data_IF_335166601059
#
_entry.id   IF_335166601059
#
_cell.length_a   1.000
_cell.length_b   1.000
_cell.length_c   1.000
_cell.angle_alpha   90.00
_cell.angle_beta   90.00
_cell.angle_gamma   90.00
#
_symmetry.space_group_name_H-M   'P 1'
#
loop_
_entity.id
_entity.type
_entity.pdbx_description
1 polymer ?
#
# COMPACT_ATOMS: atom_id res chain seq x y z
N UNK A 1 -34.68 -5.36 -30.19
CA UNK A 1 -34.81 -4.91 -28.99
C UNK A 1 -33.40 -5.74 -28.66
N UNK A 2 -32.18 -5.09 -28.94
CA UNK A 2 -30.82 -5.35 -28.65
C UNK A 2 -30.39 -5.43 -27.26
N UNK A 3 -29.96 -6.45 -26.27
CA UNK A 3 -29.61 -6.83 -25.14
C UNK A 3 -28.47 -5.52 -24.91
N UNK A 4 -28.44 -5.06 -23.51
CA UNK A 4 -27.22 -4.32 -22.75
C UNK A 4 -25.99 -5.06 -23.43
N UNK A 5 -24.85 -4.30 -24.39
CA UNK A 5 -23.72 -5.15 -24.23
C UNK A 5 -23.30 -5.38 -23.13
N UNK A 6 -22.53 -6.51 -22.96
CA UNK A 6 -22.07 -6.44 -21.64
C UNK A 6 -20.36 -5.75 -21.48
N UNK A 7 -20.66 -4.88 -20.63
CA UNK A 7 -19.43 -4.23 -20.45
C UNK A 7 -18.19 -5.31 -19.70
N UNK A 8 -17.47 -5.65 -20.37
CA UNK A 8 -16.49 -6.67 -20.49
C UNK A 8 -15.53 -5.72 -19.09
N UNK A 9 -15.55 -6.34 -18.24
CA UNK A 9 -14.74 -5.65 -17.71
C UNK A 9 -13.50 -5.81 -17.82
N UNK A 10 -11.97 -4.83 -17.46
CA UNK A 10 -11.02 -5.45 -18.42
C UNK A 10 -10.33 -6.53 -16.95
N UNK A 11 -9.46 -7.05 -17.48
CA UNK A 11 -9.18 -8.31 -16.93
C UNK A 11 -7.86 -7.36 -15.65
N UNK A 12 -8.39 -7.28 -14.79
CA UNK A 12 -7.89 -6.64 -13.89
C UNK A 12 -7.58 -7.89 -12.52
N UNK A 13 -6.71 -8.08 -11.68
CA UNK A 13 -6.48 -8.52 -10.56
C UNK A 13 -7.86 -8.56 -9.53
N UNK A 14 -8.26 -7.44 -9.58
CA UNK A 14 -9.14 -6.63 -8.76
C UNK A 14 -10.19 -7.52 -9.41
N UNK A 15 -11.11 -6.88 -10.92
CA UNK A 15 -11.70 -7.57 -11.27
C UNK A 15 -12.24 -8.96 -11.30
N UNK A 16 -11.04 -9.79 -11.38
CA UNK A 16 -11.04 -11.81 -10.88
C UNK A 16 -11.54 -11.49 -9.45
N UNK A 17 -10.88 -11.29 -8.71
CA UNK A 17 -11.45 -11.02 -7.76
C UNK A 17 -12.93 -10.77 -6.93
N UNK A 18 -13.19 -9.80 -7.59
CA UNK A 18 -14.66 -9.15 -7.63
C UNK A 18 -15.72 -10.22 -7.66
N UNK A 19 -15.21 -10.66 -9.34
CA UNK A 19 -16.01 -11.96 -9.70
C UNK A 19 -16.31 -13.68 -8.77
N UNK A 20 -14.99 -13.56 -8.49
CA UNK A 20 -14.79 -15.03 -7.99
C UNK A 20 -15.50 -14.95 -6.24
N UNK A 21 -15.41 -13.61 -5.94
CA UNK A 21 -15.96 -13.17 -4.63
C UNK A 21 -14.39 -13.49 -3.75
N UNK A 22 -14.53 -13.85 -2.13
CA UNK A 22 -13.77 -13.70 -1.55
C UNK A 22 -14.31 -14.76 -0.17
N UNK A 23 -13.79 -15.66 -0.03
CA UNK A 23 -13.93 -16.89 1.08
C UNK A 23 -13.39 -16.47 2.29
N UNK A 24 -13.93 -16.57 3.56
CA UNK A 24 -13.19 -16.22 4.86
C UNK A 24 -12.08 -15.38 5.16
N UNK A 25 -12.48 -13.96 4.46
CA UNK A 25 -11.90 -12.44 4.98
C UNK A 25 -10.45 -12.99 3.92
N UNK A 26 -10.44 -14.09 2.92
CA UNK A 26 -9.43 -14.01 2.26
C UNK A 26 -9.34 -13.41 0.36
N UNK A 27 -8.19 -13.08 0.09
CA UNK A 27 -7.44 -12.33 -1.53
C UNK A 27 -6.43 -13.72 -1.58
N UNK A 28 -6.63 -13.22 -2.91
CA UNK A 28 -5.28 -14.34 -3.65
C UNK A 28 -3.66 -14.00 -2.90
N UNK A 29 -3.00 -14.10 -3.02
CA UNK A 29 -1.59 -13.81 -2.28
C UNK A 29 -0.83 -12.68 -2.64
N UNK A 30 -0.97 -12.12 -3.57
CA UNK A 30 -0.40 -10.22 -3.82
C UNK A 30 -1.75 -9.34 -3.65
N UNK A 31 -2.86 -9.74 -3.80
CA UNK A 31 -3.75 -8.59 -3.18
C UNK A 31 -4.33 -8.77 -1.88
N UNK A 32 -3.75 -9.77 -1.04
CA UNK A 32 -3.69 -10.21 0.53
C UNK A 32 -2.83 -9.13 0.69
N UNK A 33 -1.37 -8.97 0.39
CA UNK A 33 -0.22 -8.03 0.93
C UNK A 33 -0.72 -6.79 0.51
N UNK A 34 -1.21 -6.42 -0.32
CA UNK A 34 -1.43 -4.88 -0.83
C UNK A 34 -2.47 -4.22 0.00
N UNK A 35 -3.52 -5.38 0.01
CA UNK A 35 -4.82 -5.39 1.09
C UNK A 35 -4.45 -5.02 2.62
N UNK A 36 -3.24 -5.94 3.20
CA UNK A 36 -2.82 -5.58 4.62
C UNK A 36 -1.71 -4.66 4.50
N UNK A 37 -1.00 -3.98 3.51
CA UNK A 37 -0.17 -3.11 3.27
C UNK A 37 -1.16 -1.69 3.45
N UNK A 38 -2.19 -1.31 2.92
CA UNK A 38 -3.03 -0.13 2.97
C UNK A 38 -3.68 -0.25 4.10
N UNK A 39 -4.03 -1.13 4.43
CA UNK A 39 -5.07 -1.22 5.83
C UNK A 39 -4.50 -0.86 6.82
N UNK A 40 -3.07 -1.31 6.63
CA UNK A 40 -2.20 -0.82 8.36
C UNK A 40 -1.59 0.85 7.93
N UNK A 41 -2.13 1.18 6.80
CA UNK A 41 -1.42 2.88 6.95
C UNK A 41 -2.89 3.63 7.31
N UNK A 42 -3.95 3.06 6.44
CA UNK A 42 -5.03 4.02 7.03
C UNK A 42 -5.64 3.37 8.46
N UNK A 43 -5.55 2.51 8.54
CA UNK A 43 -6.40 2.16 10.21
C UNK A 43 -5.09 2.67 11.49
N UNK A 44 -3.87 2.85 11.27
CA UNK A 44 -3.46 3.44 12.18
C UNK A 44 -3.30 4.56 12.99
N UNK A 45 -4.16 5.66 12.41
CA UNK A 45 -4.74 6.70 13.48
C UNK A 45 -5.69 6.34 14.17
N UNK A 46 -6.52 5.55 13.84
CA UNK A 46 -7.35 5.03 14.67
C UNK A 46 -7.23 4.16 15.77
N UNK A 47 -6.04 3.07 15.72
CA UNK A 47 -5.69 2.59 16.75
C UNK A 47 -4.93 3.12 17.53
N UNK A 48 -4.07 4.49 17.77
CA UNK A 48 -3.18 5.45 18.38
C UNK A 48 -4.32 6.20 19.04
N UNK A 49 -5.70 6.82 18.22
CA UNK A 49 -6.55 7.51 19.12
C UNK A 49 -7.23 5.96 20.29
N UNK A 50 -7.80 5.00 19.54
CA UNK A 50 -8.19 4.38 20.63
C UNK A 50 -7.40 3.69 21.98
N UNK A 51 -6.15 3.07 21.47
CA UNK A 51 -5.10 2.81 22.71
C UNK A 51 -4.71 4.63 23.18
N UNK A 52 -4.75 5.50 22.84
CA UNK A 52 -4.68 6.43 23.98
C UNK A 52 -5.99 7.08 24.48
N UNK A 53 -6.71 6.74 23.82
CA UNK A 53 -8.07 6.95 25.09
C UNK A 53 -8.40 6.20 26.16
N UNK A 54 -7.54 4.51 25.63
CA UNK A 54 -8.05 3.41 26.95
C UNK A 54 -7.00 3.99 27.79
N UNK A 55 -5.73 4.54 27.06
CA UNK A 55 -4.20 4.31 28.63
C UNK A 55 -5.44 5.55 29.51
N UNK A 56 -5.94 6.62 28.50
CA UNK A 56 -6.52 7.62 29.65
C UNK A 56 -7.84 7.00 30.55
N UNK A 57 -8.66 6.37 30.32
CA UNK A 57 -9.41 5.97 30.97
C UNK A 57 -9.60 5.04 32.00
N UNK A 58 -8.20 4.32 31.51
CA UNK A 58 -8.07 3.08 32.62
C UNK A 58 -7.19 3.85 33.94
N UNK A 59 -6.07 4.83 33.41
CA UNK A 59 -5.36 5.78 34.29
C UNK A 59 -6.51 6.42 35.14
N UNK A 60 -7.42 7.29 34.55
CA UNK A 60 -8.27 7.40 35.86
C UNK A 60 -9.26 6.33 36.15
N UNK A 61 -9.87 5.48 35.74
CA UNK A 61 -10.26 4.36 36.58
C UNK A 61 -9.19 4.01 37.79
N UNK A 62 -8.03 3.78 37.62
CA UNK A 62 -6.96 3.45 38.71
C UNK A 62 -7.06 4.46 39.65
N UNK A 63 -7.23 5.59 39.33
CA UNK A 63 -6.76 7.04 40.52
C UNK A 63 -8.09 6.75 41.26
N UNK A 64 -9.34 6.66 40.71
CA UNK A 64 -10.50 6.32 41.62
C UNK A 64 -10.68 5.50 41.99
N UNK A 65 -9.86 4.01 41.76
CA UNK A 65 -10.20 3.19 43.01
C UNK A 65 -8.94 2.72 43.80
N UNK A 66 -7.47 3.54 43.67
CA UNK A 66 -6.70 3.80 44.95
C UNK A 66 -6.89 4.54 45.95
N UNK A 67 -8.45 5.53 45.99
CA UNK A 67 -9.15 6.01 46.86
C UNK A 67 -9.74 4.88 47.76
N UNK A 68 -10.15 3.71 47.02
CA UNK A 68 -11.21 2.79 47.58
C UNK A 68 -10.90 1.72 48.06
N UNK A 69 -9.68 1.18 47.90
CA UNK A 69 -8.75 0.22 48.04
C UNK A 69 -7.59 0.36 49.24
N UNK A 70 -7.03 -0.98 50.08
CA UNK A 70 -6.34 -0.39 51.34
C UNK A 70 -5.69 -1.24 51.31
N UNK A 71 -4.34 -2.03 51.93
CA UNK A 71 -3.46 -2.69 52.60
C UNK A 71 -3.26 -3.18 50.74
N UNK A 72 -2.94 -4.54 51.32
CA UNK A 72 -2.40 -5.90 50.14
C UNK A 72 -3.34 -5.63 48.79
N UNK A 73 -4.47 -5.38 48.63
CA UNK A 73 -5.25 -4.59 47.76
C UNK A 73 -4.84 -4.02 46.61
N UNK A 74 -4.60 -2.82 47.63
CA UNK A 74 -4.20 -1.61 46.99
C UNK A 74 -2.68 -2.12 46.21
N UNK A 75 -2.07 -2.27 46.77
CA UNK A 75 -0.33 -2.48 46.84
C UNK A 75 -0.39 -3.40 45.31
N UNK A 76 -1.04 -4.83 45.67
CA UNK A 76 -1.67 -5.85 44.01
C UNK A 76 -1.77 -5.40 43.25
N UNK A 77 -2.64 -4.66 43.34
CA UNK A 77 -3.46 -3.95 42.68
C UNK A 77 -2.85 -3.01 41.58
N UNK A 78 -2.45 -2.07 42.26
CA UNK A 78 -1.41 -1.35 41.47
C UNK A 78 -0.32 -1.66 40.88
N UNK A 79 0.00 -2.61 40.89
CA UNK A 79 1.26 -3.36 40.57
C UNK A 79 0.56 -3.81 39.19
N UNK A 80 -0.47 -4.68 39.11
CA UNK A 80 -1.29 -5.46 38.45
C UNK A 80 -1.47 -3.55 37.35
N UNK A 81 -1.88 -3.00 37.38
CA UNK A 81 -2.51 -2.00 36.73
C UNK A 81 -1.55 -1.33 35.95
N UNK A 82 -0.68 -1.15 37.13
CA UNK A 82 1.32 -0.53 36.15
C UNK A 82 1.17 -1.39 35.02
N UNK A 83 1.04 -2.79 34.80
CA UNK A 83 1.54 -4.08 33.96
C UNK A 83 0.79 -3.30 32.92
N UNK A 84 -0.24 -3.38 33.28
CA UNK A 84 -1.55 -3.32 31.81
C UNK A 84 -1.30 -1.95 30.53
N UNK A 85 -0.90 -0.68 31.81
CA UNK A 85 -1.30 0.55 31.05
C UNK A 85 0.80 0.58 31.01
N UNK A 86 1.35 -0.06 31.18
CA UNK A 86 2.78 -0.25 30.36
C UNK A 86 2.46 -1.23 28.83
N UNK A 87 1.82 -1.98 28.96
CA UNK A 87 1.15 -2.93 27.82
C UNK A 87 0.94 -2.38 26.75
N UNK A 88 -0.15 -1.63 27.35
CA UNK A 88 -0.82 -0.34 26.52
C UNK A 88 0.18 1.16 25.92
N UNK A 89 0.83 1.03 26.58
CA UNK A 89 1.64 2.62 26.38
C UNK A 89 2.79 1.61 25.06
N UNK A 90 2.63 0.62 25.44
CA UNK A 90 4.20 -0.09 24.58
C UNK A 90 3.51 -0.27 23.29
N UNK A 91 2.25 -0.43 23.39
CA UNK A 91 1.64 -1.03 21.94
C UNK A 91 1.43 0.44 21.01
N UNK A 92 0.78 1.56 21.87
CA UNK A 92 0.73 2.83 21.49
C UNK A 92 1.72 3.23 20.91
N UNK A 93 3.65 3.56 21.49
CA UNK A 93 4.63 3.32 21.18
C UNK A 93 4.92 2.53 19.88
N UNK A 94 5.33 1.75 20.31
CA UNK A 94 5.12 0.56 18.69
C UNK A 94 4.37 1.33 17.72
N UNK A 95 3.53 1.67 17.55
CA UNK A 95 2.56 2.32 16.36
C UNK A 95 3.17 3.45 15.84
N UNK A 96 4.15 4.21 16.50
CA UNK A 96 4.65 5.01 16.08
C UNK A 96 6.14 4.77 15.40
N UNK A 97 6.73 3.74 15.47
CA UNK A 97 7.76 3.13 14.31
C UNK A 97 7.61 2.15 13.44
N UNK A 98 8.09 2.60 12.39
CA UNK A 98 7.57 2.36 10.81
C UNK A 98 7.77 0.80 10.83
N UNK A 99 9.40 0.35 11.02
CA UNK A 99 9.53 -0.88 11.27
C UNK A 99 8.76 -1.87 12.06
N UNK A 100 8.12 -1.18 12.90
CA UNK A 100 7.16 -2.05 14.03
C UNK A 100 5.69 -2.36 13.38
N UNK A 101 5.51 -2.28 12.37
CA UNK A 101 4.34 -2.24 11.53
C UNK A 101 3.85 -3.40 11.26
N UNK A 102 4.87 -4.12 11.01
CA UNK A 102 4.32 -5.66 10.64
C UNK A 102 4.09 -6.81 12.23
N UNK A 103 4.70 -6.40 13.38
CA UNK A 103 4.38 -7.09 14.54
C UNK A 103 3.69 -6.12 15.51
N UNK A 104 3.08 -5.12 14.31
CA UNK A 104 2.14 -4.56 15.67
C UNK A 104 0.89 -5.13 16.16
N UNK A 105 0.02 -5.66 15.32
CA UNK A 105 -1.12 -6.82 15.61
C UNK A 105 -0.53 -7.79 16.97
N UNK A 106 0.74 -8.50 16.78
CA UNK A 106 1.38 -9.13 18.16
C UNK A 106 0.89 -8.16 19.50
N UNK A 107 1.67 -6.96 19.54
CA UNK A 107 1.66 -5.78 20.15
C UNK A 107 0.73 -6.06 20.93
N UNK A 108 -0.68 -5.43 20.06
CA UNK A 108 -1.83 -5.30 20.54
C UNK A 108 -2.24 -6.70 20.96
N UNK A 109 -2.35 -8.04 20.44
CA UNK A 109 -2.96 -8.59 21.15
C UNK A 109 -2.05 -9.39 22.34
N UNK A 110 -1.31 -9.47 22.78
CA UNK A 110 -0.78 -9.24 24.14
C UNK A 110 -1.27 -8.51 24.93
N UNK A 111 -0.95 -7.19 24.73
CA UNK A 111 -2.25 -6.09 25.46
C UNK A 111 -3.20 -6.41 26.10
N UNK A 112 -3.88 -6.56 24.95
CA UNK A 112 -5.05 -7.35 25.23
C UNK A 112 -5.35 -8.77 26.30
N UNK A 113 -4.47 -9.70 26.14
CA UNK A 113 -4.12 -10.81 26.82
C UNK A 113 -3.85 -10.03 28.27
N UNK A 114 -2.73 -8.95 28.43
CA UNK A 114 -1.89 -8.95 29.70
C UNK A 114 -3.34 -8.02 30.16
N UNK A 115 -4.12 -7.54 29.97
CA UNK A 115 -5.47 -6.87 30.31
C UNK A 115 -6.15 -7.45 30.83
N UNK A 116 -6.57 -8.86 30.36
CA UNK A 116 -7.63 -9.92 30.67
C UNK A 116 -6.66 -10.26 31.99
N UNK A 117 -5.36 -10.75 31.82
CA UNK A 117 -5.04 -11.63 33.13
C UNK A 117 -4.99 -10.30 34.74
N UNK A 118 -4.44 -8.83 34.15
CA UNK A 118 -4.21 -7.94 35.44
C UNK A 118 -5.80 -8.13 35.47
N UNK A 119 -7.09 -7.48 35.25
CA UNK A 119 -8.66 -7.33 35.35
C UNK A 119 -9.01 -8.49 36.21
N UNK A 120 -8.83 -9.65 35.68
CA UNK A 120 -9.33 -10.80 36.16
C UNK A 120 -8.48 -11.31 37.64
N UNK A 121 -7.48 -11.06 38.17
CA UNK A 121 -6.41 -11.10 38.94
C UNK A 121 -6.85 -10.15 40.07
N UNK A 122 -7.32 -9.36 39.95
CA UNK A 122 -7.30 -8.21 40.40
C UNK A 122 -8.98 -8.67 40.87
N UNK A 123 -9.93 -8.88 40.38
CA UNK A 123 -11.05 -9.70 40.60
C UNK A 123 -11.12 -10.56 41.54
N UNK A 124 -10.18 -11.69 41.56
CA UNK A 124 -9.81 -12.48 42.24
C UNK A 124 -9.69 -12.25 43.90
N UNK A 125 -8.63 -11.37 43.99
CA UNK A 125 -8.10 -10.32 44.67
C UNK A 125 -8.40 -9.64 45.84
N UNK A 126 -9.79 -9.12 44.91
CA UNK A 126 -10.80 -8.19 45.80
C UNK A 126 -11.75 -9.43 46.32
N UNK A 127 -12.30 -10.31 45.95
CA UNK A 127 -13.19 -10.87 46.56
C UNK A 127 -12.14 -11.62 48.04
N UNK A 128 -10.96 -11.72 47.63
CA UNK A 128 -10.44 -13.01 48.93
C UNK A 128 -10.65 -11.65 49.88
N UNK A 129 -10.29 -10.58 49.81
CA UNK A 129 -10.42 -9.16 50.63
C UNK A 129 -11.80 -8.86 50.92
N UNK A 130 -13.04 -9.70 50.59
CA UNK A 130 -14.42 -9.17 50.94
C UNK A 130 -14.81 -7.75 50.34
N UNK A 131 -13.80 -7.63 49.46
CA UNK A 131 -14.54 -6.55 47.99
C UNK A 131 -15.10 -7.07 47.06
N UNK A 132 -16.07 -6.63 46.62
CA UNK A 132 -17.06 -6.86 45.38
C UNK A 132 -16.24 -5.95 44.28
N UNK A 133 -15.64 -6.38 43.46
CA UNK A 133 -15.87 -5.79 42.00
C UNK A 133 -16.78 -6.38 40.78
N UNK A 134 -17.02 -5.21 40.22
CA UNK A 134 -17.80 -5.47 38.93
C UNK A 134 -16.73 -5.67 38.00
N UNK A 135 -17.73 -6.66 36.49
CA UNK A 135 -16.76 -6.71 35.13
C UNK A 135 -17.04 -5.79 34.29
N UNK A 136 -17.52 -4.39 34.28
CA UNK A 136 -17.67 -3.69 33.41
C UNK A 136 -16.36 -3.55 32.69
N UNK A 137 -15.28 -3.33 33.60
CA UNK A 137 -14.22 -3.19 32.36
C UNK A 137 -13.89 -4.25 31.45
N UNK A 138 -14.61 -5.61 31.65
CA UNK A 138 -14.05 -6.61 30.63
C UNK A 138 -15.18 -6.35 29.20
N UNK A 139 -16.27 -5.77 29.33
CA UNK A 139 -17.04 -5.66 28.64
C UNK A 139 -16.36 -4.57 28.05
N UNK A 140 -16.38 -3.38 28.60
CA UNK A 140 -15.55 -2.06 27.70
C UNK A 140 -14.31 -2.50 26.76
N UNK A 141 -13.72 -3.70 27.34
CA UNK A 141 -12.29 -3.70 26.76
C UNK A 141 -12.76 -4.84 25.35
N UNK A 142 -13.51 -5.64 25.89
CA UNK A 142 -14.13 -6.24 24.41
C UNK A 142 -14.87 -5.89 23.48
N UNK A 143 -15.38 -4.24 24.04
CA UNK A 143 -16.04 -3.78 23.17
C UNK A 143 -14.80 -2.96 22.01
N UNK A 144 -14.02 -2.25 22.74
CA UNK A 144 -12.78 -1.54 22.22
C UNK A 144 -12.02 -2.65 21.20
N UNK A 145 -11.56 -3.97 21.98
CA UNK A 145 -11.13 -4.53 20.77
C UNK A 145 -11.60 -4.82 19.68
N UNK A 146 -12.91 -4.60 19.63
CA UNK A 146 -13.35 -5.04 18.11
C UNK A 146 -14.00 -3.64 17.19
N UNK A 147 -13.44 -2.66 18.06
CA UNK A 147 -14.24 -1.67 17.47
C UNK A 147 -13.26 -0.61 17.28
N UNK A 148 -12.31 -0.42 18.33
CA UNK A 148 -11.12 0.72 18.14
C UNK A 148 -9.67 -0.18 18.14
N UNK A 149 -9.41 -1.18 17.65
CA UNK A 149 -8.41 -1.80 18.33
C UNK A 149 -7.45 -1.82 16.86
N UNK A 150 -8.40 -1.10 15.30
CA UNK A 150 -7.52 -1.76 14.56
C UNK A 150 -7.17 -2.59 13.76
N UNK A 151 -7.48 -3.73 14.71
CA UNK A 151 -7.11 -5.50 14.26
C UNK A 151 -7.89 -5.64 13.21
N UNK A 152 -7.55 -6.61 12.06
CA UNK A 152 -8.34 -7.26 11.32
C UNK A 152 -8.93 -8.44 12.30
N UNK A 153 -9.95 -8.94 11.65
CA UNK A 153 -10.84 -10.10 11.89
C UNK A 153 -9.78 -11.65 12.61
N UNK A 154 -9.10 -11.58 12.57
CA UNK A 154 -7.91 -13.06 12.38
C UNK A 154 -7.54 -12.65 14.15
N UNK A 155 -6.35 -12.00 14.17
CA UNK A 155 -5.30 -11.14 15.45
C UNK A 155 -7.14 -10.65 16.81
N UNK A 156 -8.13 -10.08 16.20
CA UNK A 156 -8.82 -10.04 17.00
C UNK A 156 -9.96 -11.04 17.60
N UNK A 157 -10.09 -12.05 16.56
CA UNK A 157 -10.27 -13.36 17.30
C UNK A 157 -9.42 -14.21 18.59
N UNK A 158 -8.19 -13.59 18.32
CA UNK A 158 -7.17 -14.07 18.94
C UNK A 158 -7.32 -14.07 20.42
N UNK A 159 -6.77 -12.24 20.00
CA UNK A 159 -7.45 -11.61 21.43
C UNK A 159 -8.75 -11.46 22.42
N UNK A 160 -10.01 -11.86 21.76
CA UNK A 160 -10.87 -11.70 21.80
C UNK A 160 -11.27 -13.88 22.74
N UNK A 161 -10.14 -14.64 22.52
CA UNK A 161 -10.14 -16.08 22.57
C UNK A 161 -9.58 -16.12 24.30
N UNK A 162 -7.69 -15.11 23.90
CA UNK A 162 -7.76 -15.06 25.35
C UNK A 162 -8.34 -14.47 26.31
N UNK A 163 -8.64 -13.07 26.27
CA UNK A 163 -9.95 -12.27 27.06
C UNK A 163 -10.79 -13.61 27.48
N UNK A 164 -11.29 -14.18 26.61
CA UNK A 164 -12.85 -15.10 27.75
C UNK A 164 -11.95 -16.40 28.26
N UNK A 165 -10.96 -16.80 27.58
CA UNK A 165 -10.45 -18.02 27.73
C UNK A 165 -9.33 -17.66 29.52
N UNK A 166 -9.14 -16.50 29.48
CA UNK A 166 -8.35 -16.14 30.64
C UNK A 166 -9.80 -15.61 32.23
N UNK A 167 -10.47 -14.93 31.93
CA UNK A 167 -11.64 -14.73 32.24
C UNK A 167 -12.31 -16.43 32.80
N UNK A 168 -12.49 -17.49 32.02
CA UNK A 168 -12.48 -18.68 32.83
C UNK A 168 -11.67 -19.74 33.18
N UNK A 169 -10.72 -19.24 33.21
CA UNK A 169 -9.74 -19.79 33.61
C UNK A 169 -9.57 -19.58 35.14
N UNK A 170 -8.99 -18.33 35.10
CA UNK A 170 -8.03 -17.71 36.57
C UNK A 170 -9.78 -17.28 37.15
N UNK A 171 -11.51 -17.36 36.82
CA UNK A 171 -12.14 -16.92 37.67
C UNK A 171 -12.68 -18.54 37.97
N UNK A 172 -12.37 -19.48 37.37
CA UNK A 172 -12.84 -20.79 37.70
C UNK A 172 -11.62 -21.52 38.91
N UNK A 173 -10.21 -21.01 39.21
CA UNK A 173 -9.42 -21.62 39.82
C UNK A 173 -9.28 -20.38 40.71
N UNK A 174 -9.04 -19.33 40.45
CA UNK A 174 -9.01 -18.23 41.87
C UNK A 174 -10.60 -18.27 42.57
N UNK A 175 -11.33 -19.22 42.08
CA UNK A 175 -12.82 -19.08 43.09
C UNK A 175 -13.64 -18.14 43.02
N UNK A 176 -13.31 -17.62 42.17
CA UNK A 176 -15.09 -16.41 41.85
C UNK A 176 -16.21 -17.32 41.20
N UNK A 177 -16.65 -19.07 40.96
CA UNK A 177 -17.72 -19.54 40.48
C UNK A 177 -18.48 -19.25 40.99
N UNK A 178 -19.68 -18.78 41.37
CA UNK A 178 -20.84 -18.21 41.81
C UNK A 178 -21.77 -18.06 40.44
N UNK A 179 -23.41 -17.66 40.74
CA UNK A 179 -24.53 -17.29 40.19
C UNK A 179 -24.17 -16.03 39.48
N UNK A 180 -23.16 -15.37 40.15
CA UNK A 180 -22.77 -13.59 40.02
C UNK A 180 -22.26 -13.98 38.78
N UNK A 181 -20.94 -14.50 38.64
CA UNK A 181 -20.14 -15.09 37.45
C UNK A 181 -20.69 -15.83 36.75
N UNK A 182 -21.66 -16.57 37.04
CA UNK A 182 -21.69 -17.22 35.59
C UNK A 182 -22.68 -15.95 34.74
N UNK A 183 -23.32 -15.01 35.24
CA UNK A 183 -24.47 -13.68 34.77
C UNK A 183 -23.38 -12.45 33.92
N UNK A 184 -21.85 -12.73 34.65
CA UNK A 184 -20.91 -12.00 34.16
C UNK A 184 -20.76 -12.79 33.12
N UNK A 185 -19.74 -13.94 32.64
CA UNK A 185 -19.43 -14.90 31.91
C UNK A 185 -20.66 -14.54 30.53
N UNK A 186 -21.80 -14.65 30.74
CA UNK A 186 -22.74 -14.73 29.75
C UNK A 186 -22.88 -13.31 29.15
N UNK A 187 -22.71 -12.09 29.52
CA UNK A 187 -22.62 -10.72 29.17
C UNK A 187 -21.27 -10.79 28.58
N UNK A 188 -19.70 -11.42 28.84
CA UNK A 188 -18.53 -11.19 28.19
C UNK A 188 -18.69 -11.93 27.06
N UNK A 189 -19.28 -13.38 27.15
CA UNK A 189 -19.73 -13.79 25.49
C UNK A 189 -20.73 -13.17 24.78
N UNK A 190 -21.83 -12.76 25.07
CA UNK A 190 -22.60 -11.96 24.09
C UNK A 190 -21.99 -10.71 23.71
N UNK A 191 -20.99 -10.03 24.37
CA UNK A 191 -20.24 -8.68 23.76
C UNK A 191 -19.33 -9.73 22.73
N UNK A 192 -19.14 -10.72 22.79
CA UNK A 192 -17.87 -11.35 21.91
C UNK A 192 -18.70 -11.89 20.56
N UNK A 193 -19.60 -12.24 20.83
CA UNK A 193 -20.32 -12.67 20.06
C UNK A 193 -21.05 -11.29 18.69
N UNK A 194 -21.85 -10.18 19.22
CA UNK A 194 -22.29 -9.42 18.64
C UNK A 194 -20.26 -8.64 17.75
N UNK A 195 -19.11 -8.66 18.97
CA UNK A 195 -17.90 -7.82 18.49
C UNK A 195 -17.89 -8.95 17.29
N UNK A 196 -17.55 -10.06 17.17
CA UNK A 196 -17.04 -11.01 16.01
C UNK A 196 -17.64 -10.65 14.78
N UNK A 197 -19.18 -10.62 15.05
CA UNK A 197 -20.50 -10.54 14.08
C UNK A 197 -19.83 -9.24 12.94
N UNK A 198 -20.06 -8.13 14.08
CA UNK A 198 -19.72 -6.70 14.05
C UNK A 198 -18.46 -6.32 13.22
N UNK A 199 -17.16 -6.77 13.41
CA UNK A 199 -15.59 -7.09 12.84
C UNK A 199 -15.77 -7.90 11.69
N UNK A 200 -16.33 -8.69 11.51
CA UNK A 200 -16.29 -9.79 10.53
C UNK A 200 -17.01 -8.78 9.21
N UNK A 201 -17.98 -8.05 9.75
CA UNK A 201 -18.87 -7.16 9.13
C UNK A 201 -18.03 -6.20 8.31
N UNK A 202 -17.00 -5.07 9.22
CA UNK A 202 -16.92 -4.41 9.39
C UNK A 202 -15.38 -5.13 8.14
N UNK A 203 -14.72 -5.92 8.72
CA UNK A 203 -13.70 -6.17 7.51
C UNK A 203 -14.19 -6.51 6.01
N UNK A 204 -15.23 -7.40 6.13
CA UNK A 204 -15.78 -7.55 4.75
C UNK A 204 -16.68 -6.29 4.06
N UNK A 205 -16.63 -5.26 4.26
CA UNK A 205 -17.30 -4.18 3.61
C UNK A 205 -15.90 -3.10 3.62
N UNK A 206 -14.58 -3.31 4.15
CA UNK A 206 -13.46 -2.73 3.83
C UNK A 206 -12.18 -3.42 3.12
N UNK A 207 -12.96 -4.83 2.52
CA UNK A 207 -12.31 -5.71 1.24
C UNK A 207 -13.12 -5.61 0.52
N UNK A 208 -14.25 -5.34 0.37
CA UNK A 208 -14.60 -4.76 -0.73
C UNK A 208 -14.81 -3.28 -1.61
N UNK A 209 -14.84 -2.65 -0.58
CA UNK A 209 -14.31 -1.22 -1.21
C UNK A 209 -12.70 -1.35 -1.64
N UNK A 210 -12.13 -2.27 -0.84
CA UNK A 210 -10.77 -2.34 -1.81
C UNK A 210 -10.44 -2.56 -3.07
N UNK A 211 -11.48 -3.56 -3.22
CA UNK A 211 -11.30 -4.34 -4.82
C UNK A 211 -12.11 -3.22 -5.50
N UNK A 212 -13.32 -2.07 -5.25
CA UNK A 212 -13.69 -1.60 -5.70
C UNK A 212 -13.03 -0.38 -6.37
N UNK A 213 -12.51 0.02 -5.17
CA UNK A 213 -11.18 1.72 -5.43
C UNK A 213 -10.17 0.82 -6.33
N UNK A 214 -9.58 -0.78 -5.93
CA UNK A 214 -8.11 -0.84 -7.28
C UNK A 214 -9.19 -1.13 -9.14
N UNK A 215 -10.23 -1.45 -8.93
CA UNK A 215 -11.32 -1.25 -9.77
C UNK A 215 -10.83 -0.08 -10.72
N UNK A 216 -11.55 0.53 -9.67
CA UNK A 216 -12.03 1.83 -10.30
C UNK A 216 -10.35 2.97 -11.43
N UNK A 217 -9.48 2.41 -10.26
CA UNK A 217 -8.23 2.91 -10.60
C UNK A 217 -7.52 2.87 -12.00
N UNK A 218 -8.14 1.19 -12.22
CA UNK A 218 -7.82 0.24 -13.44
C UNK A 218 -8.63 0.95 -14.77
N UNK A 219 -9.99 1.21 -14.64
CA UNK A 219 -11.03 1.52 -15.28
C UNK A 219 -10.83 2.91 -15.94
N UNK A 220 -9.99 3.55 -15.12
CA UNK A 220 -9.80 5.59 -14.81
C UNK A 220 -8.34 4.77 -16.34
N UNK A 221 -8.52 5.09 -17.38
CA UNK A 221 -7.43 4.92 -18.09
C UNK A 221 -6.63 6.27 -18.40
N UNK A 222 -7.08 7.59 -17.72
CA UNK A 222 -6.79 8.53 -18.00
C UNK A 222 -6.29 9.41 -16.71
N UNK A 223 -5.23 10.36 -17.17
CA UNK A 223 -4.74 10.85 -15.63
C UNK A 223 -5.79 12.24 -15.59
N UNK A 224 -6.22 12.14 -14.28
CA UNK A 224 -7.41 13.30 -14.42
C UNK A 224 -7.01 15.18 -14.22
N UNK A 225 -5.33 15.44 -14.02
CA UNK A 225 -5.24 16.31 -14.83
C UNK A 225 -4.73 16.65 -15.79
N UNK A 226 -4.08 16.06 -16.73
CA UNK A 226 -3.50 16.23 -18.03
C UNK A 226 -4.09 15.41 -19.34
N UNK A 227 -4.99 14.68 -18.73
CA UNK A 227 -5.56 13.73 -19.66
C UNK A 227 -5.28 12.95 -21.21
N UNK A 228 -3.67 12.79 -20.43
CA UNK A 228 -3.11 11.53 -21.15
C UNK A 228 -3.19 10.03 -20.44
N UNK A 229 -2.58 8.88 -20.79
CA UNK A 229 -3.10 7.70 -19.92
C UNK A 229 -2.64 8.26 -18.65
N UNK A 230 -2.96 7.26 -18.03
CA UNK A 230 -2.24 6.63 -16.62
C UNK A 230 -1.18 6.29 -16.29
N UNK A 231 -0.01 5.87 -15.29
CA UNK A 231 0.62 5.21 -15.10
C UNK A 231 0.46 3.21 -15.57
N UNK A 232 -1.19 3.55 -15.17
CA UNK A 232 -1.64 1.82 -14.99
C UNK A 232 -1.91 1.26 -16.76
N UNK A 233 -2.58 2.30 -17.61
CA UNK A 233 -3.25 2.51 -18.21
C UNK A 233 -1.88 2.10 -19.54
N UNK A 234 -0.80 3.00 -19.26
CA UNK A 234 0.61 3.18 -19.76
C UNK A 234 0.99 1.72 -19.87
N UNK A 235 1.23 0.99 -18.56
CA UNK A 235 2.05 -0.26 -19.08
C UNK A 235 1.02 -1.60 -18.84
N UNK A 236 -0.35 -1.33 -19.40
CA UNK A 236 -1.29 -2.59 -19.39
C UNK A 236 -0.93 -3.03 -21.14
N UNK A 237 -1.03 -1.36 -21.68
CA UNK A 237 -0.97 -1.17 -23.41
C UNK A 237 0.06 -1.08 -24.13
N UNK A 238 1.42 -0.77 -22.87
CA UNK A 238 3.05 -1.17 -23.17
C UNK A 238 3.44 -2.78 -23.58
N UNK A 239 2.33 -3.97 -22.22
CA UNK A 239 2.75 -4.70 -22.57
C UNK A 239 2.23 -5.70 -24.17
N UNK A 240 0.77 -5.07 -24.64
CA UNK A 240 0.43 -5.47 -25.96
C UNK A 240 1.17 -5.57 -26.90
N UNK A 241 1.85 -3.75 -26.80
CA UNK A 241 2.36 -3.12 -28.23
C UNK A 241 3.93 -4.16 -28.00
N UNK A 242 4.63 -3.99 -26.97
CA UNK A 242 6.17 -5.51 -26.92
C UNK A 242 5.97 -6.28 -27.22
N UNK A 243 4.59 -7.10 -26.99
CA UNK A 243 4.68 -8.68 -27.72
C UNK A 243 4.28 -8.50 -29.14
N UNK A 244 3.47 -7.51 -29.55
CA UNK A 244 3.47 -7.41 -31.14
C UNK A 244 4.28 -7.00 -31.46
N UNK A 245 5.34 -6.24 -31.29
CA UNK A 245 6.48 -5.44 -31.37
C UNK A 245 7.78 -6.88 -31.48
N UNK A 246 8.23 -8.01 -30.56
CA UNK A 246 8.61 -8.73 -30.86
C UNK A 246 8.21 -9.91 -32.07
N UNK A 247 6.81 -10.01 -31.71
CA UNK A 247 6.51 -10.64 -33.29
C UNK A 247 6.61 -10.17 -34.68
N UNK A 248 6.47 -8.99 -34.71
CA UNK A 248 6.83 -8.04 -36.02
C UNK A 248 7.99 -7.83 -35.66
N UNK A 249 9.20 -7.60 -35.29
CA UNK A 249 10.43 -7.76 -34.99
C UNK A 249 11.32 -6.39 -35.59
N UNK A 250 10.23 -5.49 -34.97
CA UNK A 250 10.49 -4.21 -35.10
C UNK A 250 11.07 -3.25 -33.88
N UNK A 251 11.64 -2.29 -34.40
CA UNK A 251 12.51 -1.37 -33.19
C UNK A 251 11.67 -0.83 -32.62
N UNK A 252 11.36 -0.57 -31.37
CA UNK A 252 10.73 0.52 -30.43
C UNK A 252 11.82 1.69 -29.67
N UNK A 253 11.23 2.54 -29.60
CA UNK A 253 11.71 3.25 -28.64
C UNK A 253 10.70 3.68 -27.08
N UNK A 254 11.47 3.68 -26.41
CA UNK A 254 10.30 3.94 -24.93
C UNK A 254 11.38 5.35 -23.97
N UNK A 255 10.68 6.31 -23.76
CA UNK A 255 11.19 7.54 -22.88
C UNK A 255 10.99 7.49 -21.58
N UNK A 256 11.38 8.00 -20.65
CA UNK A 256 10.94 8.78 -19.38
C UNK A 256 11.54 10.71 -19.40
N UNK A 257 10.67 10.67 -19.23
CA UNK A 257 10.90 12.70 -18.90
C UNK A 257 10.58 13.36 -17.95
N UNK A 258 11.11 14.09 -17.12
CA UNK A 258 10.82 14.64 -16.12
C UNK A 258 10.90 16.38 -15.95
N UNK A 259 9.89 16.99 -15.76
CA UNK A 259 10.08 19.03 -15.76
C UNK A 259 10.97 19.47 -14.95
N UNK A 260 12.58 19.95 -15.75
CA UNK A 260 13.07 20.17 -14.48
C UNK A 260 12.86 21.26 -13.49
N UNK A 261 13.48 20.88 -12.46
CA UNK A 261 12.98 22.25 -11.19
C UNK A 261 11.68 22.10 -11.08
N UNK A 262 10.74 21.52 -11.31
CA UNK A 262 9.15 21.40 -11.00
C UNK A 262 9.10 21.74 -9.68
N UNK A 263 10.12 21.10 -8.68
CA UNK A 263 9.59 21.61 -7.14
C UNK A 263 9.90 23.19 -7.07
N UNK A 264 10.33 23.58 -7.27
CA UNK A 264 11.20 25.01 -7.16
C UNK A 264 10.26 25.53 -7.56
N UNK A 265 9.39 25.49 -9.21
CA UNK A 265 8.34 26.20 -9.66
C UNK A 265 7.01 26.18 -8.77
N UNK A 266 6.54 25.26 -8.22
CA UNK A 266 5.71 24.66 -7.32
C UNK A 266 5.90 25.71 -5.97
N UNK A 267 7.00 25.71 -5.70
CA UNK A 267 7.58 26.23 -4.63
C UNK A 267 7.17 28.04 -4.62
N UNK A 268 7.12 28.71 -5.92
CA UNK A 268 7.41 29.96 -6.38
C UNK A 268 5.91 30.54 -6.61
N UNK A 269 5.57 29.63 -7.79
CA UNK A 269 4.17 30.20 -8.25
C UNK A 269 2.48 28.99 -8.01
N UNK A 270 3.31 28.11 -7.27
CA UNK A 270 1.96 27.73 -5.93
C UNK A 270 1.48 26.39 -7.23
N UNK A 271 1.01 25.54 -6.42
CA UNK A 271 0.51 24.11 -7.01
C UNK A 271 -0.78 24.66 -8.14
N UNK A 272 -1.33 25.69 -8.28
CA UNK A 272 -2.40 26.02 -9.09
C UNK A 272 -1.83 26.00 -10.73
N UNK A 273 -0.75 26.57 -10.29
CA UNK A 273 0.26 26.88 -11.90
C UNK A 273 1.26 25.66 -11.95
N UNK A 274 1.58 24.92 -11.35
CA UNK A 274 2.18 23.81 -11.50
C UNK A 274 1.28 22.87 -12.22
N UNK A 275 -0.31 23.00 -11.54
CA UNK A 275 -0.98 22.37 -12.29
C UNK A 275 -1.26 23.03 -14.07
N UNK A 276 -1.25 23.90 -14.27
CA UNK A 276 -1.45 24.34 -15.87
C UNK A 276 -0.13 24.37 -16.20
N UNK A 277 0.90 24.22 -15.94
CA UNK A 277 2.21 23.80 -16.27
C UNK A 277 2.27 22.23 -16.71
N UNK A 278 1.96 21.67 -16.07
CA UNK A 278 1.70 19.98 -16.18
C UNK A 278 0.50 19.81 -17.88
N UNK A 279 -0.30 20.29 -17.80
CA UNK A 279 -1.36 20.65 -18.25
C UNK A 279 -1.07 21.03 -20.26
N UNK A 280 0.11 22.10 -19.93
CA UNK A 280 1.01 22.65 -21.29
C UNK A 280 1.53 21.41 -21.60
N UNK A 281 2.34 20.84 -21.03
CA UNK A 281 3.50 20.05 -21.30
C UNK A 281 2.78 18.38 -21.74
N UNK A 282 1.86 18.07 -21.17
CA UNK A 282 1.05 17.14 -22.00
C UNK A 282 0.50 17.61 -22.89
N UNK A 283 0.05 18.60 -23.51
CA UNK A 283 -0.51 19.17 -24.47
C UNK A 283 0.57 18.97 -25.67
N UNK A 284 1.98 19.31 -25.50
CA UNK A 284 3.27 19.38 -26.12
C UNK A 284 3.39 17.79 -26.57
N UNK A 285 3.44 17.08 -25.87
CA UNK A 285 3.76 15.85 -25.38
C UNK A 285 2.69 15.02 -26.58
N UNK A 286 1.63 15.41 -26.53
CA UNK A 286 0.34 14.86 -27.36
C UNK A 286 0.24 15.19 -28.75
N UNK A 287 1.10 16.06 -28.53
CA UNK A 287 1.65 16.62 -30.38
C UNK A 287 2.48 16.08 -30.99
N UNK A 288 3.37 15.23 -30.20
CA UNK A 288 4.45 14.86 -30.39
C UNK A 288 4.34 12.58 -30.54
N UNK A 289 3.33 12.50 -29.76
CA UNK A 289 2.91 11.11 -29.68
C UNK A 289 1.34 11.08 -30.65
N UNK A 290 1.55 11.30 -31.95
CA UNK A 290 0.57 11.28 -32.99
C UNK A 290 -0.27 9.78 -33.46
N UNK A 291 0.99 9.44 -33.73
CA UNK A 291 0.18 7.76 -34.32
C UNK A 291 -0.23 6.92 -33.16
N UNK A 292 -1.31 6.34 -33.73
CA UNK A 292 -2.76 5.16 -32.89
C UNK A 292 -1.88 4.19 -32.68
N UNK A 293 -0.03 3.78 -33.12
CA UNK A 293 0.50 2.75 -32.24
C UNK A 293 1.18 3.54 -31.29
N UNK A 294 1.44 4.42 -30.73
CA UNK A 294 2.46 5.37 -30.03
C UNK A 294 1.42 5.52 -28.57
N UNK A 295 2.51 5.56 -27.42
CA UNK A 295 1.84 5.51 -26.42
C UNK A 295 2.61 6.84 -25.63
N UNK A 296 1.51 7.39 -25.04
CA UNK A 296 2.14 8.82 -23.94
C UNK A 296 1.42 9.03 -22.71
N UNK A 297 1.88 8.93 -21.49
CA UNK A 297 1.23 8.71 -20.30
C UNK A 297 1.86 9.87 -19.16
N UNK A 298 1.10 10.53 -18.42
CA UNK A 298 1.45 10.99 -16.93
C UNK A 298 2.38 9.15 -16.27
N UNK A 299 3.22 9.24 -15.76
CA UNK A 299 4.49 8.46 -14.98
C UNK A 299 4.01 8.63 -13.87
N UNK A 300 4.15 9.65 -13.12
CA UNK A 300 3.72 10.53 -11.78
C UNK A 300 4.24 11.71 -11.20
N UNK A 301 3.83 12.32 -10.53
CA UNK A 301 4.44 13.86 -10.10
C UNK A 301 4.26 14.78 -11.93
N UNK A 302 5.82 15.14 -11.60
CA UNK A 302 6.10 16.00 -13.06
C UNK A 302 6.57 14.91 -14.04
N UNK A 303 6.52 13.63 -13.87
CA UNK A 303 7.14 12.75 -15.00
C UNK A 303 6.23 12.17 -15.76
N UNK A 304 6.74 11.86 -17.23
CA UNK A 304 5.93 11.46 -18.19
C UNK A 304 7.18 10.62 -18.89
N UNK A 305 5.76 9.10 -19.41
CA UNK A 305 6.60 8.03 -20.39
C UNK A 305 5.74 8.13 -21.96
N UNK A 306 6.83 7.84 -22.80
CA UNK A 306 6.30 7.52 -24.09
C UNK A 306 6.79 6.42 -24.29
N UNK A 307 6.21 5.78 -25.49
CA UNK A 307 6.39 5.05 -26.30
C UNK A 307 6.33 4.67 -27.46
N UNK A 308 7.25 4.96 -28.57
CA UNK A 308 7.20 5.00 -29.88
C UNK A 308 7.56 3.32 -30.52
N UNK A 309 6.18 2.69 -31.39
CA UNK A 309 6.08 1.65 -32.63
C UNK A 309 6.51 1.78 -33.18
N UNK A 310 7.97 0.86 -33.75
CA UNK A 310 8.29 0.98 -35.42
C UNK A 310 8.76 2.07 -35.62
N UNK A 311 10.17 2.23 -35.15
CA UNK A 311 10.82 3.42 -35.02
C UNK A 311 12.61 2.82 -35.57
N UNK A 312 13.08 4.03 -36.53
CA UNK A 312 14.32 3.69 -36.88
C UNK A 312 15.77 3.58 -35.79
N UNK A 313 16.29 3.03 -35.14
CA UNK A 313 17.12 3.22 -33.97
C UNK A 313 17.97 4.63 -34.45
N UNK A 314 18.30 4.80 -35.10
CA UNK A 314 19.10 6.55 -35.64
C UNK A 314 17.86 7.65 -35.31
N UNK A 315 16.55 7.35 -35.52
CA UNK A 315 15.71 8.68 -35.29
C UNK A 315 15.56 8.86 -33.52
N UNK A 316 15.77 7.99 -32.72
CA UNK A 316 15.28 7.82 -31.22
C UNK A 316 15.71 9.18 -30.89
N UNK A 317 17.31 9.84 -30.79
CA UNK A 317 17.60 10.95 -30.39
C UNK A 317 16.74 11.98 -30.85
N UNK A 318 16.55 12.05 -32.25
CA UNK A 318 15.73 13.01 -32.90
C UNK A 318 14.42 12.96 -32.29
N UNK A 319 13.60 12.03 -32.40
CA UNK A 319 12.49 12.30 -31.29
C UNK A 319 12.30 12.61 -30.39
N UNK A 320 12.77 11.61 -29.33
CA UNK A 320 13.12 12.16 -27.64
C UNK A 320 13.45 13.88 -27.84
N UNK A 321 14.44 14.78 -29.03
CA UNK A 321 14.94 16.11 -28.83
C UNK A 321 13.60 16.47 -29.03
N UNK A 322 12.91 16.28 -30.04
CA UNK A 322 11.52 16.57 -30.79
C UNK A 322 10.38 17.15 -29.51
N UNK A 323 10.78 16.30 -28.49
CA UNK A 323 9.72 16.18 -27.34
C UNK A 323 10.19 17.09 -26.40
N UNK A 324 11.47 17.00 -25.83
CA UNK A 324 12.43 17.92 -25.11
C UNK A 324 12.28 19.85 -25.67
N UNK A 325 12.51 19.90 -26.58
CA UNK A 325 12.02 20.98 -27.65
C UNK A 325 10.66 21.74 -27.80
N UNK A 326 9.35 20.66 -27.66
CA UNK A 326 8.03 21.12 -27.87
C UNK A 326 7.82 21.58 -26.64
N UNK A 327 8.39 21.10 -25.47
CA UNK A 327 8.14 21.93 -23.70
C UNK A 327 8.78 23.17 -23.57
N UNK A 328 10.31 22.87 -23.70
CA UNK A 328 10.73 24.16 -24.63
C UNK A 328 10.45 25.64 -25.01
N UNK A 329 9.62 25.27 -25.82
CA UNK A 329 8.84 25.96 -27.13
C UNK A 329 7.35 26.56 -26.54
N UNK A 330 6.82 25.71 -25.38
CA UNK A 330 5.59 26.48 -24.65
C UNK A 330 6.09 28.00 -23.95
N UNK A 331 7.55 28.53 -23.72
CA UNK A 331 8.39 29.02 -23.23
C UNK A 331 7.25 29.95 -21.76
N UNK A 332 7.56 28.94 -20.57
CA UNK A 332 6.35 28.98 -19.40
C UNK A 332 7.74 29.99 -18.65
N UNK A 333 7.68 30.81 -18.14
CA UNK A 333 8.73 31.59 -17.50
C UNK A 333 8.68 30.90 -16.09
N UNK A 334 10.20 30.56 -15.84
CA UNK A 334 10.43 29.80 -14.44
C UNK A 334 11.97 30.72 -14.26
N UNK A 335 11.85 31.50 -13.40
CA UNK A 335 12.48 32.74 -12.97
C UNK A 335 14.51 32.22 -11.89
N UNK A 336 13.70 30.91 -11.67
CA UNK A 336 14.68 29.77 -10.58
C UNK A 336 15.54 28.74 -11.52
N UNK A 337 15.69 29.31 -12.84
CA UNK A 337 16.03 28.17 -13.68
C UNK A 337 17.19 29.22 -14.87
N UNK A 338 17.97 28.89 -15.05
CA UNK A 338 19.31 29.44 -16.02
C UNK A 338 18.81 29.31 -17.05
N UNK A 339 17.42 29.06 -17.38
CA UNK A 339 17.49 29.36 -18.95
C UNK A 339 16.13 30.72 -18.66
N UNK A 340 15.64 30.91 -17.84
CA UNK A 340 14.20 31.25 -17.80
C UNK A 340 13.08 31.20 -17.36
N UNK A 341 12.62 29.78 -18.21
CA UNK A 341 11.85 28.87 -18.64
C UNK A 341 11.86 27.34 -18.14
N UNK A 342 10.24 27.06 -18.01
CA UNK A 342 10.26 25.43 -17.91
C UNK A 342 11.47 24.81 -18.96
N UNK A 343 11.82 23.43 -18.46
CA UNK A 343 12.25 22.86 -19.69
C UNK A 343 12.29 21.37 -18.85
N UNK A 344 12.65 20.52 -19.71
CA UNK A 344 12.23 19.25 -19.45
C UNK A 344 13.68 18.53 -19.44
N UNK A 345 13.78 17.50 -18.74
CA UNK A 345 15.02 15.97 -19.39
C UNK A 345 14.91 15.01 -19.82
N UNK A 346 15.34 14.22 -20.95
CA UNK A 346 14.91 13.18 -21.38
C UNK A 346 15.88 11.91 -21.45
N UNK A 347 15.50 10.96 -20.66
CA UNK A 347 16.23 9.61 -21.45
C UNK A 347 14.67 8.79 -21.58
N UNK A 348 15.73 7.98 -23.32
CA UNK A 348 15.66 7.11 -24.07
C UNK A 348 15.69 6.02 -24.48
N UNK A 349 15.45 4.97 -24.50
CA UNK A 349 15.93 3.78 -25.12
C UNK A 349 15.49 3.35 -26.48
N UNK A 350 16.26 2.52 -26.69
CA UNK A 350 15.25 1.79 -28.24
C UNK A 350 15.94 0.80 -27.97
N UNK A 351 15.26 -0.56 -29.01
CA UNK A 351 15.45 -2.04 -28.70
C UNK A 351 14.69 -2.62 -29.85
N UNK A 352 14.94 -4.44 -30.24
CA UNK A 352 14.27 -4.50 -31.15
C UNK A 352 13.77 -5.91 -29.80
N UNK A 353 12.06 -5.81 -29.08
CA UNK A 353 12.21 -6.57 -28.22
C UNK A 353 12.16 -8.39 -28.52
N UNK A 354 12.93 -9.26 -27.50
CA UNK A 354 12.44 -10.36 -27.23
C UNK A 354 11.25 -10.61 -26.71
N UNK A 355 11.13 -12.21 -27.03
CA UNK A 355 9.77 -12.75 -26.29
C UNK A 355 10.48 -12.92 -24.87
N UNK A 356 9.19 -12.21 -24.03
CA UNK A 356 10.30 -12.40 -22.43
C UNK A 356 10.17 -11.08 -21.73
N UNK A 357 11.08 -9.94 -22.81
CA UNK A 357 11.31 -8.44 -22.64
C UNK A 357 11.04 -8.35 -21.18
N UNK A 358 11.73 -8.26 -20.38
CA UNK A 358 11.27 -7.25 -18.91
C UNK A 358 11.01 -5.95 -19.18
N UNK A 359 9.92 -5.12 -19.06
CA UNK A 359 9.03 -4.13 -18.97
C UNK A 359 10.03 -3.62 -17.96
N UNK A 360 10.14 -3.68 -17.41
CA UNK A 360 10.77 -3.16 -15.71
C UNK A 360 11.94 -2.95 -15.99
N UNK A 361 12.79 -3.71 -16.57
CA UNK A 361 14.34 -3.30 -17.21
C UNK A 361 14.48 -2.18 -17.94
N UNK A 362 13.44 -2.19 -18.88
CA UNK A 362 13.62 -1.22 -20.08
C UNK A 362 13.41 -0.09 -19.51
N UNK A 363 12.11 0.19 -18.53
CA UNK A 363 11.62 1.50 -17.87
C UNK A 363 13.08 1.91 -16.91
N UNK A 364 13.49 1.06 -16.29
CA UNK A 364 14.95 1.01 -15.70
C UNK A 364 16.07 1.48 -16.77
N UNK A 365 16.26 1.62 -17.12
CA UNK A 365 17.51 1.87 -18.52
C UNK A 365 16.75 2.58 -18.68
N UNK A 366 15.83 3.57 -19.25
CA UNK A 366 15.07 4.81 -19.58
C UNK A 366 15.48 5.90 -18.26
N UNK A 367 15.25 5.61 -17.03
CA UNK A 367 15.30 6.08 -15.98
C UNK A 367 16.76 6.17 -15.61
N UNK A 368 17.93 5.47 -15.66
CA UNK A 368 19.15 5.98 -16.00
C UNK A 368 19.79 6.72 -16.81
N UNK A 369 19.17 6.72 -17.94
CA UNK A 369 19.33 7.80 -19.48
C UNK A 369 18.95 9.04 -18.30
N UNK A 370 18.12 9.00 -18.03
CA UNK A 370 17.34 10.24 -18.35
C UNK A 370 18.30 11.11 -16.52
N UNK A 371 18.47 10.09 -15.34
CA UNK A 371 19.65 10.38 -14.76
C UNK A 371 20.86 11.20 -14.88
N UNK A 372 21.42 10.76 -15.79
CA UNK A 372 22.53 11.13 -16.77
C UNK A 372 22.02 12.35 -17.66
N UNK A 373 20.94 12.90 -18.28
CA UNK A 373 20.16 13.62 -18.65
C UNK A 373 20.19 15.17 -17.38
N UNK A 374 19.98 14.45 -16.53
CA UNK A 374 19.63 15.52 -15.36
C UNK A 374 21.13 15.99 -14.62
N UNK A 375 22.11 15.29 -14.94
CA UNK A 375 23.39 15.01 -13.66
C UNK A 375 24.50 16.00 -14.99
N UNK A 376 24.38 16.02 -16.08
CA UNK A 376 25.00 16.40 -17.66
C UNK A 376 24.64 18.32 -17.51
N UNK A 377 23.53 18.34 -16.76
CA UNK A 377 22.78 20.06 -16.84
C UNK A 377 21.47 20.40 -17.25
N UNK A 378 20.32 19.28 -17.14
CA UNK A 378 19.34 19.13 -17.78
C UNK A 378 19.18 19.72 -19.07
N UNK A 379 17.74 20.28 -19.19
CA UNK A 379 16.98 20.53 -20.37
C UNK A 379 17.99 19.67 -21.88
N UNK A 380 18.48 18.56 -21.48
CA UNK A 380 18.85 17.45 -22.84
C UNK A 380 18.29 16.48 -22.72
N UNK A 381 18.58 15.78 -24.10
CA UNK A 381 18.29 14.55 -24.33
C UNK A 381 19.47 13.46 -23.81
N UNK A 382 19.41 11.89 -23.29
CA UNK A 382 20.52 11.04 -23.39
C UNK A 382 19.38 10.06 -23.92
N UNK A 383 20.26 9.06 -24.97
CA UNK A 383 19.82 7.85 -25.45
C UNK A 383 20.44 6.76 -25.24
N UNK A 384 19.91 5.36 -25.30
CA UNK A 384 20.64 4.38 -25.19
C UNK A 384 20.18 3.82 -26.30
N UNK A 385 20.72 2.90 -27.38
CA UNK A 385 20.40 2.17 -28.00
C UNK A 385 21.14 0.21 -27.27
N UNK A 386 20.01 -0.15 -26.82
CA UNK A 386 20.26 -1.30 -26.79
C UNK A 386 20.14 -2.94 -27.57
N UNK A 387 21.38 -3.62 -27.53
CA UNK A 387 21.34 -4.12 -28.69
C UNK A 387 20.56 -5.48 -28.27
N UNK A 388 19.82 -5.79 -29.87
CA UNK A 388 19.01 -7.22 -29.73
C UNK A 388 19.19 -7.77 -29.09
N UNK A 389 18.03 -8.75 -28.53
CA UNK A 389 18.64 -9.94 -27.79
C UNK A 389 18.85 -10.84 -28.55
N UNK A 390 20.25 -11.15 -29.44
CA UNK A 390 20.37 -12.57 -29.99
C UNK A 390 19.95 -13.63 -30.17
N UNK A 391 19.40 -14.16 -31.16
CA UNK A 391 19.00 -15.51 -30.99
C UNK A 391 19.84 -16.15 -30.43
N UNK A 392 20.03 -17.36 -29.32
CA UNK A 392 21.10 -18.53 -28.55
C UNK A 392 21.52 -18.72 -29.75
N UNK A 393 23.19 -18.18 -29.96
CA UNK A 393 23.93 -19.17 -30.76
C UNK A 393 23.73 -20.00 -30.66
N UNK A 394 23.55 -21.19 -31.39
CA UNK A 394 23.78 -22.64 -31.69
C UNK A 394 25.25 -22.89 -30.96
N UNK A 395 25.72 -22.95 -30.20
CA UNK A 395 26.72 -24.10 -29.88
C UNK A 395 27.00 -24.92 -30.28
N UNK A 396 27.60 -24.48 -32.16
CA UNK A 396 28.29 -25.78 -32.42
C UNK A 396 28.99 -26.89 -31.63
N UNK A 397 28.25 -27.84 -32.32
CA UNK A 397 28.89 -29.27 -32.07
C UNK A 397 29.98 -29.68 -33.03
N UNK A 398 31.11 -29.48 -31.89
CA UNK A 398 32.18 -29.76 -32.78
C UNK A 398 32.22 -31.28 -32.82
N UNK A 399 32.55 -31.63 -33.77
CA UNK A 399 32.35 -33.32 -34.22
C UNK A 399 34.16 -33.67 -33.90
N UNK A 400 34.50 -34.78 -32.96
CA UNK A 400 35.45 -35.68 -32.98
C UNK A 400 36.55 -35.56 -34.16
N UNK A 401 37.42 -34.93 -34.69
CA UNK A 401 38.57 -35.34 -35.95
C UNK A 401 38.92 -36.33 -35.02
N UNK A 402 39.31 -37.99 -35.99
CA UNK A 402 39.34 -39.06 -35.66
C UNK A 402 40.81 -39.13 -36.51
N UNK A 403 42.20 -38.54 -35.84
CA UNK A 403 43.11 -39.04 -36.78
C UNK A 403 43.58 -39.95 -36.75
N UNK A 404 43.33 -40.99 -38.36
CA UNK A 404 44.20 -42.80 -38.41
C UNK A 404 45.73 -41.99 -38.87
N UNK A 405 46.61 -42.76 -38.26
CA UNK A 405 47.72 -42.80 -38.68
C UNK A 405 47.82 -44.21 -39.97
N UNK A 406 48.42 -43.97 -40.71
CA UNK A 406 49.17 -45.02 -41.89
C UNK A 406 49.82 -44.69 -42.72
#
# INVERSE_FOLDING_TARGET
MSGPESVSLPESPYALQLREGFRNLRFTRALEREFRDEFAIHHQPRLRAGFGVAVILYVIFMLVRLKAETGPLQEWGLILRAIVIGSMLLTLLASYIGRLRVVLPVFAVLSYATFAVGVTAIEVLSKRHGVEMRYEGLILVSFHLYVFSGLLFRPALVAGACIVLTYVAVGAFGGLASKAWGYQLFFVLVTHVIGIVALYSIENLERDSFLRRGLFGTLATQDGLTGLFNRMAFFQQLERRMRQAARDRVCVGVMLLDVDHFKAYNDRYGHPQGDHCLRAVAGALRNEFRRPSDLVARYGGEEFVGYWHDIQPQSLRSMADQVRAGVQALRIAHRDTPSGRVTASVGAVALVPADGESLADLVQRADEALYEAKDKGRNRVVTLLLPSAAAPTSRGRRAPTVMREG
#
